data_IF_437063656844
#
_entry.id   IF_437063656844
#
_cell.length_a   1.000
_cell.length_b   1.000
_cell.length_c   1.000
_cell.angle_alpha   90.00
_cell.angle_beta   90.00
_cell.angle_gamma   90.00
#
_symmetry.space_group_name_H-M   'P 1'
#
loop_
_entity.id
_entity.type
_entity.pdbx_description
1 polymer ?
#
# COMPACT_ATOMS: atom_id res chain seq x y z
N UNK A 1 16.20 -25.56 6.25
CA UNK A 1 16.79 -25.46 7.28
C UNK A 1 17.98 -25.68 7.74
N UNK A 2 18.13 -24.33 7.52
CA UNK A 2 20.02 -24.43 7.79
C UNK A 2 20.28 -23.76 8.97
N UNK A 3 19.28 -23.24 9.86
CA UNK A 3 19.37 -22.83 11.11
C UNK A 3 19.20 -23.66 12.07
N UNK A 4 19.03 -25.32 11.79
CA UNK A 4 18.92 -26.14 12.53
C UNK A 4 17.49 -26.51 13.04
N UNK A 5 16.87 -25.87 13.31
CA UNK A 5 15.28 -25.96 13.77
C UNK A 5 14.60 -27.70 13.27
N UNK A 6 14.42 -27.89 13.94
CA UNK A 6 13.69 -29.11 14.40
C UNK A 6 12.48 -29.23 12.81
N UNK A 7 12.52 -30.71 11.98
CA UNK A 7 11.26 -30.63 11.91
C UNK A 7 10.01 -30.54 11.85
N UNK A 8 8.82 -29.94 11.04
CA UNK A 8 7.63 -29.20 11.50
C UNK A 8 7.57 -28.12 12.47
N UNK A 9 8.62 -26.94 12.85
CA UNK A 9 8.46 -26.03 13.34
C UNK A 9 7.87 -24.73 12.33
N UNK A 10 8.66 -24.91 11.15
CA UNK A 10 8.15 -23.99 9.98
C UNK A 10 7.66 -24.64 9.10
N UNK A 11 6.33 -24.73 8.92
CA UNK A 11 5.47 -25.27 8.07
C UNK A 11 5.08 -24.17 6.82
N UNK A 12 4.83 -23.89 5.29
CA UNK A 12 4.54 -23.05 4.40
C UNK A 12 3.97 -23.85 3.55
N UNK A 13 2.08 -23.17 3.67
CA UNK A 13 0.70 -23.61 3.26
C UNK A 13 0.14 -22.89 2.30
N UNK A 14 -0.85 -23.39 1.48
CA UNK A 14 -1.62 -23.11 0.71
C UNK A 14 -1.99 -21.74 0.55
N UNK A 15 -3.52 -21.48 -0.39
CA UNK A 15 -4.00 -20.45 -0.63
C UNK A 15 -5.60 -20.50 0.26
N UNK A 16 -6.23 -19.55 -0.06
CA UNK A 16 -7.40 -19.71 0.40
C UNK A 16 -8.26 -20.36 1.61
N UNK A 17 -8.30 -22.16 0.62
CA UNK A 17 -8.53 -23.01 1.33
C UNK A 17 -7.75 -23.75 2.60
N UNK A 18 -6.89 -23.28 2.42
CA UNK A 18 -5.87 -24.01 3.65
C UNK A 18 -6.32 -22.97 4.48
N UNK A 19 -6.51 -21.16 4.42
CA UNK A 19 -6.58 -20.76 5.60
C UNK A 19 -7.61 -21.05 6.14
N UNK A 20 -8.97 -21.29 5.54
CA UNK A 20 -10.07 -22.09 6.16
C UNK A 20 -9.88 -23.24 6.57
N UNK A 21 -8.96 -24.15 6.89
CA UNK A 21 -8.70 -25.46 7.27
C UNK A 21 -7.93 -25.16 8.49
N UNK A 22 -6.65 -23.95 8.37
CA UNK A 22 -6.17 -23.58 9.60
C UNK A 22 -7.21 -22.30 10.70
N UNK A 23 -8.26 -22.06 10.00
CA UNK A 23 -8.88 -21.49 11.27
C UNK A 23 -9.57 -22.23 11.55
N UNK A 24 -9.87 -23.23 11.14
CA UNK A 24 -10.62 -24.42 11.82
C UNK A 24 -10.15 -25.69 12.79
N UNK A 25 -8.94 -26.14 12.68
CA UNK A 25 -7.80 -27.32 12.83
C UNK A 25 -7.97 -26.69 14.34
N UNK A 26 -8.12 -27.63 15.31
CA UNK A 26 -8.51 -27.99 16.58
C UNK A 26 -6.73 -27.34 17.45
N UNK A 27 -5.99 -28.02 16.35
CA UNK A 27 -4.88 -27.88 16.75
C UNK A 27 -3.78 -26.56 17.37
N UNK A 28 -4.53 -25.74 16.38
CA UNK A 28 -4.13 -24.55 15.79
C UNK A 28 -4.61 -23.47 17.24
N UNK A 29 -3.53 -22.90 17.71
CA UNK A 29 -3.95 -21.68 18.97
C UNK A 29 -4.16 -20.79 18.81
N UNK A 30 -3.50 -20.30 17.79
CA UNK A 30 -3.19 -18.54 17.59
C UNK A 30 -2.96 -18.11 15.90
N UNK A 31 -4.02 -17.63 15.41
CA UNK A 31 -3.82 -16.56 14.20
C UNK A 31 -3.62 -15.25 14.22
N UNK A 32 -2.30 -14.88 13.44
CA UNK A 32 -1.54 -13.70 12.91
C UNK A 32 -1.81 -14.08 11.81
N UNK A 33 -2.86 -12.76 11.38
CA UNK A 33 -2.93 -11.83 9.77
C UNK A 33 -2.32 -11.15 9.45
N UNK A 34 -2.21 -10.53 8.27
CA UNK A 34 -1.51 -9.06 8.09
C UNK A 34 -2.05 -9.51 6.44
N UNK A 35 -3.25 -8.34 6.05
CA UNK A 35 -3.56 -8.30 4.81
C UNK A 35 -5.09 -7.26 4.72
N UNK A 36 -5.61 -7.69 3.60
CA UNK A 36 -7.32 -6.95 3.45
C UNK A 36 -8.34 -7.09 4.15
N UNK A 37 -9.09 -5.82 4.76
CA UNK A 37 -10.14 -5.72 5.71
C UNK A 37 -11.41 -7.52 5.67
N UNK A 38 -11.86 -7.79 3.94
CA UNK A 38 -12.23 -8.91 3.92
C UNK A 38 -11.73 -9.89 4.53
N UNK A 39 -10.57 -9.86 3.78
CA UNK A 39 -9.40 -11.52 4.09
C UNK A 39 -9.66 -11.48 6.02
N UNK A 40 -8.88 -10.30 6.61
CA UNK A 40 -9.11 -9.65 8.06
C UNK A 40 -10.29 -10.52 8.59
N UNK A 41 -11.39 -9.76 8.51
CA UNK A 41 -12.28 -10.31 9.34
C UNK A 41 -12.84 -11.09 8.79
N UNK A 42 -12.73 -12.16 7.87
CA UNK A 42 -13.55 -13.52 7.40
C UNK A 42 -12.23 -14.58 8.87
N UNK A 43 -11.11 -14.16 8.55
CA UNK A 43 -10.31 -15.11 9.86
C UNK A 43 -10.13 -14.58 11.08
N UNK A 44 -10.49 -13.03 11.41
CA UNK A 44 -10.66 -13.05 12.50
C UNK A 44 -12.14 -13.70 13.28
N UNK A 45 -13.30 -13.46 12.26
CA UNK A 45 -14.51 -14.00 12.59
C UNK A 45 -14.58 -15.49 13.18
N UNK A 46 -14.10 -16.00 12.02
CA UNK A 46 -14.21 -17.49 12.09
C UNK A 46 -13.66 -18.14 12.60
N UNK A 47 -11.99 -17.91 12.75
CA UNK A 47 -10.92 -18.33 14.15
C UNK A 47 -11.70 -17.99 15.51
N UNK A 48 -11.55 -16.82 15.58
CA UNK A 48 -12.57 -16.14 17.24
C UNK A 48 -13.48 -17.19 17.56
N UNK A 49 -14.65 -17.41 16.53
CA UNK A 49 -15.86 -17.97 16.88
C UNK A 49 -15.00 -19.67 17.53
N UNK A 50 -14.24 -19.95 16.94
CA UNK A 50 -13.42 -21.54 17.34
C UNK A 50 -12.69 -21.36 18.88
N UNK A 51 -12.93 -20.18 19.70
CA UNK A 51 -11.93 -19.62 21.06
C UNK A 51 -10.30 -19.40 20.22
N UNK A 52 -10.14 -19.56 19.04
CA UNK A 52 -8.51 -19.25 18.79
C UNK A 52 -8.14 -17.39 19.36
N UNK A 53 -7.01 -17.63 20.01
CA UNK A 53 -6.49 -16.18 20.03
C UNK A 53 -6.27 -15.78 18.58
N UNK A 54 -6.54 -14.57 18.51
CA UNK A 54 -6.30 -14.00 16.66
C UNK A 54 -5.83 -12.28 16.97
N UNK A 55 -4.78 -12.03 16.28
CA UNK A 55 -3.91 -10.57 15.71
C UNK A 55 -4.59 -10.51 14.25
N UNK A 56 -5.34 -9.54 13.82
CA UNK A 56 -5.55 -9.22 12.72
C UNK A 56 -5.77 -7.91 12.20
N UNK A 57 -4.55 -7.55 11.17
CA UNK A 57 -3.88 -6.39 10.96
C UNK A 57 -4.38 -6.18 9.51
N UNK A 58 -5.54 -5.42 9.50
CA UNK A 58 -6.04 -4.98 8.05
C UNK A 58 -5.62 -3.59 7.74
N UNK A 59 -5.90 -3.27 6.90
CA UNK A 59 -6.01 -1.72 5.98
C UNK A 59 -6.19 -0.76 6.95
N UNK A 60 -5.60 0.57 5.75
CA UNK A 60 -5.85 1.75 6.92
C UNK A 60 -5.67 2.45 5.57
N UNK A 61 -6.15 4.22 5.69
CA UNK A 61 -5.98 5.05 5.44
C UNK A 61 -5.56 5.95 5.63
N UNK A 62 -3.81 6.64 5.82
CA UNK A 62 -3.17 7.31 6.92
C UNK A 62 -3.10 8.70 6.39
N UNK A 63 -3.48 9.39 7.26
CA UNK A 63 -3.39 11.21 6.91
C UNK A 63 -2.49 11.76 7.61
N UNK A 64 -1.62 12.63 6.61
CA UNK A 64 -0.79 13.81 7.04
C UNK A 64 -1.61 15.39 7.73
N UNK A 65 -1.27 15.42 8.22
CA UNK A 65 -1.74 17.09 8.89
C UNK A 65 -0.73 18.02 8.71
N UNK A 66 -1.35 19.12 7.67
CA UNK A 66 0.34 19.61 7.76
C UNK A 66 0.11 21.26 8.06
N UNK A 67 0.54 21.47 9.13
CA UNK A 67 0.60 22.75 9.77
C UNK A 67 1.07 24.01 9.08
N UNK A 68 0.53 25.61 8.80
CA UNK A 68 0.95 26.48 8.39
C UNK A 68 2.56 27.04 8.80
N UNK A 69 2.83 26.28 9.42
CA UNK A 69 4.50 26.62 10.14
C UNK A 69 5.49 25.44 9.88
N UNK A 70 4.98 24.60 9.14
CA UNK A 70 5.64 23.26 8.74
C UNK A 70 7.01 23.98 8.34
N UNK A 71 7.49 23.24 7.71
CA UNK A 71 8.97 23.87 7.25
C UNK A 71 8.77 22.96 5.71
N UNK A 72 8.68 23.76 4.63
CA UNK A 72 8.26 23.42 3.53
C UNK A 72 9.14 22.12 2.64
N UNK A 73 10.51 22.57 2.63
CA UNK A 73 11.21 20.91 1.79
C UNK A 73 10.99 20.06 3.01
N UNK A 74 11.41 20.38 4.12
CA UNK A 74 11.22 18.48 4.48
C UNK A 74 9.91 17.88 3.87
N UNK A 75 8.55 18.95 4.52
CA UNK A 75 7.67 18.28 4.47
C UNK A 75 6.94 17.64 2.95
N UNK A 76 7.66 18.07 1.94
CA UNK A 76 7.33 17.83 0.77
C UNK A 76 8.27 16.47 0.22
N UNK A 77 9.19 16.50 0.69
CA UNK A 77 10.41 15.21 0.76
C UNK A 77 9.61 14.22 1.44
N UNK A 78 9.24 14.40 2.85
CA UNK A 78 8.44 13.40 3.74
C UNK A 78 7.28 13.10 2.89
N UNK A 79 6.28 13.88 2.03
CA UNK A 79 5.38 13.45 1.73
C UNK A 79 5.40 13.09 0.65
N UNK A 80 6.26 13.03 -0.56
CA UNK A 80 7.02 12.12 -1.83
C UNK A 80 7.49 10.33 -1.28
N UNK A 81 8.24 10.79 0.03
CA UNK A 81 8.46 9.13 0.43
C UNK A 81 7.52 8.48 0.44
N UNK A 82 7.18 8.67 1.47
CA UNK A 82 5.95 8.21 2.53
C UNK A 82 4.34 7.78 2.12
N UNK A 83 4.33 9.48 0.36
CA UNK A 83 2.90 8.61 -0.34
C UNK A 83 3.63 7.41 -1.26
N UNK A 84 4.64 7.75 -1.94
CA UNK A 84 4.90 7.14 -3.28
C UNK A 84 6.22 6.48 -3.08
N UNK A 85 6.41 5.79 -2.37
CA UNK A 85 7.46 4.75 -1.41
C UNK A 85 6.59 3.56 -2.21
N UNK A 86 7.79 2.47 -2.45
CA UNK A 86 7.14 1.30 -2.55
C UNK A 86 5.67 1.48 -3.55
N UNK A 87 5.84 2.12 -4.06
CA UNK A 87 4.45 2.34 -5.58
C UNK A 87 3.50 2.33 -4.18
N UNK A 88 3.24 2.83 -2.85
CA UNK A 88 2.26 3.37 -1.71
C UNK A 88 1.51 2.25 -1.60
N UNK A 89 2.11 0.75 -2.22
CA UNK A 89 1.85 -0.79 -1.61
C UNK A 89 2.13 -1.17 -0.17
N UNK A 90 1.90 0.42 1.03
CA UNK A 90 2.38 -0.36 2.31
C UNK A 90 1.10 0.45 2.97
N UNK A 91 0.39 -0.70 4.05
CA UNK A 91 -0.47 -0.14 5.11
C UNK A 91 -0.23 1.16 5.80
N UNK A 92 1.23 1.74 5.73
CA UNK A 92 1.65 3.02 6.73
C UNK A 92 2.33 3.86 5.53
N UNK A 93 1.69 3.19 4.32
CA UNK A 93 1.33 4.83 2.74
C UNK A 93 0.59 6.12 3.53
N UNK A 94 1.25 7.12 3.46
CA UNK A 94 0.50 8.57 3.55
C UNK A 94 -0.19 8.46 2.02
N UNK A 95 -1.99 8.23 2.14
CA UNK A 95 -2.80 8.63 1.23
C UNK A 95 -3.58 9.87 1.25
N UNK A 96 -3.32 10.16 2.09
CA UNK A 96 -4.06 11.78 2.24
C UNK A 96 -3.38 12.56 3.26
N UNK A 97 -3.18 13.93 2.47
CA UNK A 97 -2.47 15.29 3.00
C UNK A 97 -3.51 16.44 3.31
N UNK A 98 -3.52 16.56 4.12
CA UNK A 98 -4.36 18.02 4.68
C UNK A 98 -3.99 19.24 5.34
N UNK A 99 -3.79 20.12 4.32
CA UNK A 99 -3.03 21.29 4.66
C UNK A 99 -4.22 22.00 5.41
N UNK A 100 -3.82 22.21 6.33
CA UNK A 100 -3.92 23.70 7.58
C UNK A 100 -4.08 25.03 7.37
N UNK A 101 -5.06 25.98 6.46
CA UNK A 101 -5.15 26.98 6.01
C UNK A 101 -5.00 26.68 4.26
N UNK A 102 -5.27 25.60 3.61
CA UNK A 102 -5.02 25.45 2.49
C UNK A 102 -3.76 24.89 2.06
N UNK A 103 -4.06 24.89 0.75
CA UNK A 103 -2.79 23.91 0.10
C UNK A 103 -2.15 24.76 -1.25
N UNK A 104 -2.94 25.58 -1.17
CA UNK A 104 -1.84 25.93 -2.90
C UNK A 104 -0.54 26.71 -2.47
N UNK A 105 0.16 27.09 -1.35
CA UNK A 105 1.28 27.18 -1.56
C UNK A 105 2.00 25.93 -1.67
N UNK A 106 1.87 24.80 -1.49
CA UNK A 106 2.32 23.79 -1.17
C UNK A 106 2.02 22.68 -2.70
N UNK A 107 0.79 23.24 -3.70
CA UNK A 107 0.69 21.79 -4.96
C UNK A 107 1.53 21.94 -5.79
N UNK A 108 2.07 23.27 -6.49
CA UNK A 108 3.21 22.97 -7.14
C UNK A 108 4.64 22.17 -7.06
N UNK A 109 5.04 22.32 -6.12
CA UNK A 109 6.24 21.73 -5.89
C UNK A 109 5.82 20.44 -5.63
N UNK A 110 4.76 19.72 -4.67
CA UNK A 110 4.60 18.53 -4.59
C UNK A 110 4.51 18.28 -5.86
N UNK A 111 3.78 19.09 -6.72
CA UNK A 111 3.63 17.90 -7.91
C UNK A 111 5.52 17.91 -9.05
N UNK A 112 6.24 19.12 -9.00
CA UNK A 112 7.59 18.76 -9.06
C UNK A 112 8.46 17.55 -8.86
N UNK A 113 7.97 17.60 -7.26
CA UNK A 113 8.89 16.24 -6.16
C UNK A 113 8.22 15.06 -6.53
N UNK A 114 6.97 14.54 -7.16
CA UNK A 114 6.01 13.48 -7.51
C UNK A 114 6.89 13.38 -9.22
N UNK A 115 7.06 14.44 -9.56
CA UNK A 115 7.99 14.46 -11.51
C UNK A 115 9.14 13.86 -11.49
N UNK A 116 10.09 14.52 -10.43
CA UNK A 116 11.35 13.67 -10.47
C UNK A 116 11.53 12.26 -9.77
N UNK A 117 10.46 12.02 -9.80
CA UNK A 117 10.69 10.01 -9.00
C UNK A 117 11.24 9.34 -10.24
N UNK A 118 12.48 8.95 -10.13
CA UNK A 118 12.43 7.91 -11.28
C UNK A 118 12.12 6.60 -10.95
N UNK A 119 10.94 6.47 -11.98
CA UNK A 119 10.30 5.46 -12.52
C UNK A 119 10.84 4.26 -13.26
N UNK A 120 11.48 3.38 -12.62
CA UNK A 120 11.88 2.11 -13.34
C UNK A 120 11.84 0.54 -12.54
N UNK A 121 12.56 -0.57 -13.23
CA UNK A 121 11.98 -1.83 -12.67
C UNK A 121 12.48 -1.93 -11.52
N UNK A 122 11.93 -2.59 -10.39
CA UNK A 122 12.52 -2.75 -8.96
C UNK A 122 13.71 -3.44 -8.38
N UNK A 123 14.27 -4.06 -9.89
CA UNK A 123 15.77 -4.35 -9.77
C UNK A 123 16.65 -3.34 -10.19
N UNK A 124 16.18 -2.13 -10.68
CA UNK A 124 17.37 -1.16 -11.00
C UNK A 124 17.81 -0.29 -9.28
N UNK A 125 18.88 -0.17 -9.26
CA UNK A 125 19.45 0.34 -8.00
C UNK A 125 18.99 2.20 -8.21
N UNK A 126 18.73 2.62 -8.88
CA UNK A 126 18.28 4.36 -9.55
C UNK A 126 16.58 4.48 -9.27
N UNK A 127 16.25 3.45 -9.49
CA UNK A 127 14.77 3.47 -9.51
C UNK A 127 14.18 4.39 -7.87
N UNK A 128 13.38 4.99 -7.87
CA UNK A 128 12.58 5.97 -6.76
C UNK A 128 11.69 5.43 -6.51
N UNK A 129 10.76 4.61 -7.69
CA UNK A 129 9.81 3.71 -7.70
C UNK A 129 9.66 2.79 -8.79
N UNK A 130 9.53 1.18 -8.19
CA UNK A 130 9.20 0.25 -8.88
C UNK A 130 7.26 -0.20 -9.08
N UNK A 131 7.50 -1.19 -10.00
CA UNK A 131 5.69 -1.58 -10.53
C UNK A 131 4.78 -1.61 -9.65
N UNK A 132 3.69 -1.27 -9.67
CA UNK A 132 2.39 -2.25 -9.22
C UNK A 132 2.48 -3.86 -9.15
N UNK A 133 2.01 -4.39 -8.15
CA UNK A 133 2.22 -6.04 -8.30
C UNK A 133 1.47 -6.38 -9.26
N UNK A 134 0.66 -6.33 -9.90
CA UNK A 134 -0.40 -6.94 -10.89
C UNK A 134 -1.21 -5.86 -11.63
N UNK A 135 -1.27 -6.56 -13.09
CA UNK A 135 -2.05 -5.60 -14.01
C UNK A 135 -3.77 -5.21 -13.38
N UNK A 136 -4.12 -6.00 -12.41
CA UNK A 136 -5.55 -6.10 -12.02
C UNK A 136 -5.58 -4.68 -10.88
N UNK A 137 -4.30 -4.40 -10.19
CA UNK A 137 -3.88 -3.58 -9.29
C UNK A 137 -3.68 -2.49 -10.11
N UNK A 138 -2.82 -2.18 -10.96
CA UNK A 138 -2.90 -1.14 -11.60
C UNK A 138 -4.42 -0.70 -12.49
N UNK A 139 -4.85 -1.95 -13.17
CA UNK A 139 -6.37 -1.14 -13.46
C UNK A 139 -7.52 -0.28 -12.51
N UNK A 140 -7.39 -1.28 -11.06
CA UNK A 140 -7.83 -0.47 -9.63
C UNK A 140 -7.48 0.83 -9.62
N UNK A 141 -6.53 1.17 -9.54
CA UNK A 141 -5.83 2.34 -9.59
C UNK A 141 -6.12 3.66 -9.92
N UNK A 142 -6.29 3.19 -11.96
CA UNK A 142 -6.43 3.72 -12.56
C UNK A 142 -8.34 4.25 -12.70
N UNK A 143 -9.29 3.11 -12.32
CA UNK A 143 -10.26 3.45 -12.61
C UNK A 143 -10.59 4.54 -10.56
N UNK A 144 -10.10 4.68 -9.87
CA UNK A 144 -10.19 4.96 -8.68
C UNK A 144 -9.70 6.89 -9.31
N UNK A 145 -8.21 7.10 -9.46
CA UNK A 145 -8.56 7.79 -9.76
C UNK A 145 -9.23 8.74 -11.23
N UNK A 146 -9.71 8.13 -12.21
CA UNK A 146 -10.95 7.85 -13.11
C UNK A 146 -12.35 8.63 -11.99
N UNK A 147 -12.65 7.77 -11.33
CA UNK A 147 -13.93 8.47 -10.51
C UNK A 147 -13.60 9.44 -9.88
N UNK A 148 -12.36 9.85 -9.35
CA UNK A 148 -12.38 11.21 -8.91
C UNK A 148 -12.56 11.99 -9.79
N UNK A 149 -11.91 11.81 -11.19
CA UNK A 149 -11.86 13.33 -12.23
C UNK A 149 -12.99 12.75 -12.30
N UNK A 150 -13.84 12.13 -12.75
CA UNK A 150 -15.59 12.38 -12.62
C UNK A 150 -16.25 12.86 -11.95
N UNK A 151 -15.82 12.59 -10.39
CA UNK A 151 -16.11 13.46 -9.34
C UNK A 151 -15.91 14.94 -9.18
N UNK A 152 -15.52 15.84 -9.88
CA UNK A 152 -14.81 17.27 -10.11
C UNK A 152 -14.50 17.54 -9.17
N UNK A 153 -12.69 16.39 -8.89
CA UNK A 153 -11.79 16.53 -8.27
C UNK A 153 -10.67 17.35 -9.01
N UNK A 154 -9.70 18.34 -8.50
CA UNK A 154 -8.74 19.41 -9.39
C UNK A 154 -7.74 17.81 -9.62
N UNK A 155 -7.53 17.39 -10.66
CA UNK A 155 -6.18 16.35 -10.73
C UNK A 155 -4.87 17.35 -11.61
N UNK A 156 -3.87 17.73 -10.49
CA UNK A 156 -2.84 18.11 -10.56
C UNK A 156 -1.49 17.54 -11.25
N UNK A 157 -1.59 16.39 -11.10
CA UNK A 157 -1.02 15.28 -11.86
C UNK A 157 -1.68 13.90 -12.18
N UNK A 158 -1.22 13.61 -13.24
CA UNK A 158 -2.06 12.45 -13.86
C UNK A 158 -1.35 11.56 -14.82
N UNK A 159 -1.41 10.61 -13.76
CA UNK A 159 -0.30 9.53 -13.67
C UNK A 159 -0.51 8.29 -14.81
N UNK A 160 -1.86 8.28 -14.86
CA UNK A 160 -2.42 6.94 -15.65
C UNK A 160 -1.86 6.59 -16.94
N UNK A 161 -1.28 7.47 -17.72
CA UNK A 161 -0.89 7.19 -19.06
C UNK A 161 0.50 7.20 -19.06
N UNK A 162 1.12 6.82 -18.01
CA UNK A 162 2.89 6.96 -17.68
C UNK A 162 3.62 5.79 -18.26
N UNK A 163 3.59 5.65 -19.31
CA UNK A 163 4.61 5.13 -19.97
C UNK A 163 6.59 4.39 -19.46
N UNK A 164 6.85 3.66 -18.51
CA UNK A 164 7.93 3.28 -18.20
C UNK A 164 8.10 2.85 -19.63
N UNK A 165 9.95 2.57 -19.36
CA UNK A 165 10.48 2.68 -20.74
C UNK A 165 11.12 0.25 -20.92
N UNK A 166 10.30 -0.38 -19.85
CA UNK A 166 10.55 -1.49 -19.40
C UNK A 166 9.19 -2.40 -18.81
N UNK A 167 8.32 -3.16 -19.83
CA UNK A 167 7.17 -3.39 -19.63
C UNK A 167 7.46 -4.72 -18.45
N UNK A 168 6.77 -4.14 -17.14
CA UNK A 168 5.61 -4.61 -16.56
C UNK A 168 4.97 -4.02 -15.10
N UNK A 169 3.84 -3.17 -16.24
CA UNK A 169 2.60 -3.12 -15.26
C UNK A 169 3.04 -1.02 -14.97
N UNK A 170 2.61 -0.67 -15.76
CA UNK A 170 2.84 0.99 -15.57
C UNK A 170 2.66 1.37 -14.00
N UNK A 171 2.96 2.81 -13.81
CA UNK A 171 2.55 3.12 -12.62
C UNK A 171 1.59 4.21 -12.50
N UNK A 172 1.22 4.69 -11.60
CA UNK A 172 0.14 5.87 -11.35
C UNK A 172 1.11 7.00 -10.61
N UNK A 173 2.09 7.59 -11.39
CA UNK A 173 2.55 8.99 -10.80
C UNK A 173 1.42 9.66 -10.92
#
# INVERSE_FOLDING_TARGET
MEAGFPDGVLNVHGTNDIVDYICDDADVKAISFIGSDPAGLHIYARAAARGKRVQSNIGGKKHAIIMPDASIDDTLNALAAAGFGAAGKRCMALSTAVFVGGSSAWEQELVEHAKALKVNAGTDPSADLGPVISKEVKDHICRVVQSGSDSGVRLLLDGRNFVAPYLFLSLIR
#
